data_IF_856086519834
#
_entry.id   IF_856086519834
#
_cell.length_a   1.000
_cell.length_b   1.000
_cell.length_c   1.000
_cell.angle_alpha   90.00
_cell.angle_beta   90.00
_cell.angle_gamma   90.00
#
_symmetry.space_group_name_H-M   'P 1'
#
loop_
_entity.id
_entity.type
_entity.pdbx_description
1 polymer ?
#
# COMPACT_ATOMS: atom_id res chain seq x y z
N UNK A 1 12.54 10.66 -20.72
CA UNK A 1 12.50 9.62 -21.76
C UNK A 1 12.74 8.24 -21.06
N UNK A 2 11.18 7.90 -20.57
CA UNK A 2 11.55 6.68 -20.08
C UNK A 2 9.96 6.00 -19.85
N UNK A 3 8.79 6.81 -20.53
CA UNK A 3 7.40 6.53 -20.18
C UNK A 3 6.89 6.56 -21.67
N UNK A 4 7.43 7.79 -22.51
CA UNK A 4 6.69 8.20 -23.86
C UNK A 4 6.29 6.52 -24.33
N UNK A 5 4.95 6.57 -24.59
CA UNK A 5 4.00 5.42 -25.33
C UNK A 5 3.81 4.58 -24.35
N UNK A 6 3.74 4.49 -23.31
CA UNK A 6 3.28 3.64 -22.12
C UNK A 6 1.67 3.88 -21.48
N UNK A 7 0.58 3.31 -21.60
CA UNK A 7 -0.09 3.23 -20.98
C UNK A 7 -0.32 2.20 -19.64
N UNK A 8 -1.33 2.48 -18.83
CA UNK A 8 -1.50 1.66 -18.18
C UNK A 8 -2.20 -0.12 -18.10
N UNK A 9 -1.88 -0.51 -17.39
CA UNK A 9 -2.10 -2.05 -17.36
C UNK A 9 -3.44 -1.92 -17.84
N UNK A 10 -3.73 -2.72 -18.55
CA UNK A 10 -5.57 -3.19 -18.86
C UNK A 10 -6.06 -4.23 -18.62
N UNK A 11 -7.69 -4.58 -18.61
CA UNK A 11 -7.53 -5.91 -17.61
C UNK A 11 -8.05 -7.18 -18.57
N UNK A 12 -7.86 -6.79 -19.70
CA UNK A 12 -7.72 -7.55 -21.28
C UNK A 12 -6.04 -8.44 -21.48
N UNK A 13 -5.32 -7.01 -21.42
CA UNK A 13 -3.70 -7.63 -20.99
C UNK A 13 -3.54 -8.28 -19.71
N UNK A 14 -3.79 -8.42 -18.78
CA UNK A 14 -3.76 -9.09 -17.44
C UNK A 14 -4.49 -10.75 -17.48
N UNK A 15 -5.62 -10.31 -18.26
CA UNK A 15 -6.27 -11.82 -18.63
C UNK A 15 -5.35 -12.60 -19.18
N UNK A 16 -4.81 -12.15 -20.33
CA UNK A 16 -3.45 -12.79 -21.25
C UNK A 16 -2.46 -12.87 -20.40
N UNK A 17 -2.08 -12.46 -19.77
CA UNK A 17 -0.75 -12.28 -19.35
C UNK A 17 -0.56 -13.69 -18.18
N UNK A 18 -1.80 -13.38 -17.47
CA UNK A 18 -2.40 -14.61 -16.32
C UNK A 18 -2.23 -16.08 -16.86
N UNK A 19 -2.40 -16.16 -18.14
CA UNK A 19 -2.80 -17.33 -19.00
C UNK A 19 -1.30 -17.96 -18.65
N UNK A 20 -0.51 -17.33 -18.77
CA UNK A 20 0.78 -17.63 -18.35
C UNK A 20 1.59 -18.15 -17.20
N UNK A 21 0.76 -17.71 -15.59
CA UNK A 21 0.61 -18.03 -14.36
C UNK A 21 -0.24 -18.71 -14.21
N UNK A 22 -0.96 -20.50 -14.15
CA UNK A 22 -2.22 -21.26 -14.10
C UNK A 22 -1.49 -21.14 -12.23
N UNK A 23 -2.27 -21.11 -11.45
CA UNK A 23 -2.58 -21.40 -9.72
C UNK A 23 -2.90 -22.92 -9.97
N UNK A 24 -2.45 -23.90 -9.22
CA UNK A 24 -3.01 -25.32 -9.06
C UNK A 24 -4.23 -25.41 -8.59
N UNK A 25 -5.10 -25.77 -8.73
CA UNK A 25 -5.96 -26.39 -7.79
C UNK A 25 -6.05 -26.76 -6.38
N UNK A 26 -6.74 -25.44 -5.62
CA UNK A 26 -7.02 -26.51 -4.26
C UNK A 26 -7.08 -27.76 -4.37
N UNK A 27 -6.45 -28.22 -3.14
CA UNK A 27 -7.36 -30.23 -2.73
C UNK A 27 -8.69 -30.03 -2.20
N UNK A 28 -9.61 -30.84 -2.93
CA UNK A 28 -11.24 -30.93 -2.54
C UNK A 28 -10.60 -31.21 -1.21
N UNK A 29 -9.85 -31.63 -0.06
CA UNK A 29 -10.01 -31.38 1.31
C UNK A 29 -10.36 -30.27 2.04
N UNK A 30 -9.69 -29.05 1.27
CA UNK A 30 -9.67 -28.22 1.97
C UNK A 30 -11.01 -27.26 2.43
N UNK A 31 -12.29 -27.64 1.66
CA UNK A 31 -13.92 -26.97 1.51
C UNK A 31 -14.15 -28.10 2.37
N UNK A 32 -14.06 -29.78 2.10
CA UNK A 32 -14.47 -31.05 3.34
C UNK A 32 -14.38 -30.48 4.17
N UNK A 33 -12.90 -30.21 4.61
CA UNK A 33 -12.67 -30.21 6.44
C UNK A 33 -12.84 -29.32 7.08
N UNK A 34 -13.20 -27.63 6.05
CA UNK A 34 -13.87 -26.92 6.56
C UNK A 34 -15.73 -26.95 6.68
N UNK A 35 -15.87 -27.72 6.12
CA UNK A 35 -17.52 -28.13 6.17
C UNK A 35 -17.57 -29.24 7.06
N UNK A 36 -16.85 -29.82 7.27
CA UNK A 36 -16.27 -31.48 8.83
C UNK A 36 -16.35 -30.31 9.76
N UNK A 37 -15.41 -29.28 10.00
CA UNK A 37 -15.22 -28.62 11.52
C UNK A 37 -16.40 -27.86 11.81
N UNK A 38 -16.90 -26.92 10.70
CA UNK A 38 -18.20 -26.61 11.03
C UNK A 38 -19.12 -27.57 11.38
N UNK A 39 -19.57 -28.43 10.90
CA UNK A 39 -20.59 -29.65 11.29
C UNK A 39 -20.34 -29.68 12.80
N UNK A 40 -18.72 -30.30 13.34
CA UNK A 40 -18.60 -30.57 14.25
C UNK A 40 -18.50 -29.22 16.01
N UNK A 41 -18.26 -28.48 15.09
CA UNK A 41 -19.06 -27.31 16.06
C UNK A 41 -20.26 -26.86 16.74
N UNK A 42 -21.10 -26.86 15.18
CA UNK A 42 -22.48 -26.89 15.50
C UNK A 42 -23.14 -27.62 16.35
N UNK A 43 -22.29 -29.65 15.79
CA UNK A 43 -23.10 -30.33 16.74
C UNK A 43 -22.65 -30.28 18.64
N UNK A 44 -21.23 -29.58 18.72
CA UNK A 44 -20.98 -29.42 20.10
C UNK A 44 -22.02 -27.97 20.89
N UNK A 45 -22.11 -27.02 20.06
CA UNK A 45 -22.94 -25.81 20.22
C UNK A 45 -24.24 -26.42 20.54
N UNK A 46 -25.04 -27.42 20.14
CA UNK A 46 -26.10 -27.56 19.98
C UNK A 46 -26.64 -28.48 21.44
N UNK A 47 -25.03 -29.47 21.74
CA UNK A 47 -24.76 -30.62 22.70
C UNK A 47 -25.06 -29.69 24.27
N UNK A 48 -24.50 -28.71 23.86
CA UNK A 48 -24.14 -27.96 24.94
C UNK A 48 -25.49 -27.13 26.05
N UNK A 49 -24.80 -27.54 27.77
CA UNK A 49 -26.01 -26.90 28.48
C UNK A 49 -25.99 -25.61 28.59
N UNK A 50 -24.87 -24.86 27.81
CA UNK A 50 -25.16 -23.42 27.88
C UNK A 50 -25.07 -22.81 26.64
N UNK A 51 -26.39 -21.69 27.02
CA UNK A 51 -26.44 -20.78 25.69
C UNK A 51 -25.50 -20.27 25.07
N UNK A 52 -25.18 -20.33 23.45
CA UNK A 52 -24.37 -19.86 22.66
C UNK A 52 -24.06 -18.20 23.21
N UNK A 53 -22.50 -17.73 23.45
CA UNK A 53 -22.27 -16.55 23.93
C UNK A 53 -22.50 -15.42 22.34
N UNK A 54 -22.54 -14.22 22.37
CA UNK A 54 -23.04 -13.40 21.41
C UNK A 54 -21.16 -13.30 20.61
N UNK A 55 -20.39 -13.82 20.82
CA UNK A 55 -19.20 -13.94 19.95
C UNK A 55 -19.11 -14.72 19.40
N UNK A 56 -19.67 -15.98 19.87
CA UNK A 56 -19.85 -17.48 19.36
C UNK A 56 -20.71 -17.35 17.91
N UNK A 57 -21.95 -16.33 18.38
CA UNK A 57 -22.90 -15.77 17.12
C UNK A 57 -22.16 -15.03 15.82
N UNK A 58 -21.41 -14.21 16.60
CA UNK A 58 -20.70 -13.18 15.54
C UNK A 58 -19.66 -14.22 14.69
N UNK A 59 -19.07 -14.83 15.60
CA UNK A 59 -17.67 -16.17 14.65
C UNK A 59 -18.75 -16.69 13.93
N UNK A 60 -19.55 -18.04 14.28
CA UNK A 60 -20.49 -18.61 13.28
C UNK A 60 -21.01 -17.42 11.98
N UNK A 61 -21.41 -16.16 12.11
CA UNK A 61 -21.78 -15.55 11.02
C UNK A 61 -20.52 -14.72 10.11
N UNK A 62 -19.08 -14.93 11.14
CA UNK A 62 -18.21 -14.37 9.84
C UNK A 62 -17.54 -16.21 9.48
N UNK A 63 -17.64 -17.31 9.95
CA UNK A 63 -17.38 -18.40 9.04
C UNK A 63 -18.20 -18.70 8.00
N UNK A 64 -19.89 -18.28 8.09
CA UNK A 64 -21.34 -18.68 6.83
C UNK A 64 -20.80 -17.19 6.19
N UNK A 65 -19.81 -16.37 6.63
CA UNK A 65 -20.26 -15.18 5.59
C UNK A 65 -19.26 -15.34 3.91
N UNK A 66 -19.38 -14.68 3.34
CA UNK A 66 -18.73 -14.47 2.03
C UNK A 66 -17.35 -13.89 2.24
N UNK A 67 -15.98 -14.55 2.20
CA UNK A 67 -14.86 -13.51 2.08
C UNK A 67 -14.80 -12.58 1.89
N UNK A 68 -13.97 -11.24 2.35
CA UNK A 68 -13.76 -10.21 1.39
C UNK A 68 -13.38 -10.20 0.05
N UNK A 69 -13.57 -9.83 -1.00
CA UNK A 69 -13.19 -9.84 -2.39
C UNK A 69 -12.41 -9.18 -2.57
N UNK A 70 -11.63 -8.52 -2.12
CA UNK A 70 -10.25 -7.80 -2.33
C UNK A 70 -9.13 -8.74 -1.53
N UNK A 71 -8.15 -9.24 -2.32
CA UNK A 71 -7.10 -9.55 -1.80
C UNK A 71 -6.51 -9.72 -1.05
N UNK A 72 -5.83 -7.87 -0.68
CA UNK A 72 -5.28 -7.90 0.29
C UNK A 72 -6.32 -7.61 1.42
N UNK A 73 -7.67 -7.20 1.55
CA UNK A 73 -8.39 -7.71 2.61
C UNK A 73 -8.70 -8.52 3.40
N UNK A 74 -8.46 -9.68 2.27
CA UNK A 74 -8.74 -11.15 3.04
C UNK A 74 -7.24 -11.59 3.14
N UNK A 75 -6.05 -11.14 2.89
CA UNK A 75 -4.75 -11.77 3.49
C UNK A 75 -5.14 -10.95 4.96
N UNK A 76 -5.52 -9.62 5.01
CA UNK A 76 -6.00 -9.03 6.47
C UNK A 76 -6.60 -10.18 7.67
N UNK A 77 -7.55 -10.85 7.09
CA UNK A 77 -8.47 -11.31 7.78
C UNK A 77 -7.64 -12.77 7.83
N UNK A 78 -6.93 -13.22 7.48
CA UNK A 78 -6.49 -14.35 7.21
C UNK A 78 -5.49 -14.51 8.83
N UNK A 79 -4.66 -13.32 8.59
CA UNK A 79 -3.66 -13.00 9.85
C UNK A 79 -4.65 -12.61 10.89
N UNK A 80 -5.35 -12.04 10.98
CA UNK A 80 -6.61 -11.72 12.30
C UNK A 80 -6.71 -13.11 12.83
N UNK A 81 -7.27 -13.81 11.80
CA UNK A 81 -7.88 -15.34 12.05
C UNK A 81 -6.75 -16.45 12.59
N UNK A 82 -5.60 -16.07 12.67
CA UNK A 82 -4.02 -16.85 12.53
C UNK A 82 -3.88 -16.36 14.12
N UNK A 83 -3.69 -14.99 14.41
CA UNK A 83 -3.74 -14.24 15.83
C UNK A 83 -4.50 -14.97 16.68
N UNK A 84 -5.60 -14.90 16.09
CA UNK A 84 -6.44 -15.52 17.72
C UNK A 84 -6.68 -16.62 17.39
N UNK A 85 -6.47 -17.48 16.55
CA UNK A 85 -6.73 -18.72 16.85
C UNK A 85 -4.69 -18.91 17.60
N UNK A 86 -4.05 -18.12 17.70
CA UNK A 86 -2.68 -18.63 18.29
C UNK A 86 -2.83 -17.84 19.59
N UNK A 87 -4.06 -16.78 19.67
CA UNK A 87 -4.50 -16.54 21.44
C UNK A 87 -5.17 -17.86 22.26
N UNK A 88 -6.06 -18.23 21.36
CA UNK A 88 -6.99 -19.67 21.92
C UNK A 88 -6.20 -20.76 22.50
N UNK A 89 -4.87 -20.79 21.90
CA UNK A 89 -3.99 -21.88 21.50
C UNK A 89 -2.95 -21.52 22.55
N UNK A 90 -3.00 -20.40 23.43
CA UNK A 90 -2.01 -20.24 24.45
C UNK A 90 -2.08 -20.94 25.74
N UNK A 91 -1.37 -21.62 26.11
CA UNK A 91 -0.93 -22.67 27.28
C UNK A 91 -2.02 -22.15 28.41
N UNK A 92 -1.57 -20.73 29.01
CA UNK A 92 -2.25 -20.42 29.83
C UNK A 92 -3.90 -19.64 29.74
N UNK A 93 -4.22 -19.54 28.55
CA UNK A 93 -5.88 -20.02 28.18
C UNK A 93 -6.49 -21.23 28.02
N UNK A 94 -5.65 -22.33 28.28
CA UNK A 94 -6.26 -24.10 27.71
C UNK A 94 -7.07 -23.85 28.50
N UNK A 95 -7.95 -25.30 28.57
CA UNK A 95 -9.28 -25.43 29.95
C UNK A 95 -7.81 -26.23 30.98
N UNK A 96 -8.34 -25.33 32.17
CA UNK A 96 -7.67 -26.38 33.24
C UNK A 96 -7.31 -27.85 32.89
N UNK A 97 -8.42 -28.55 32.84
CA UNK A 97 -8.43 -29.91 32.66
C UNK A 97 -7.07 -30.01 31.46
N UNK A 98 -7.50 -29.69 30.46
CA UNK A 98 -6.95 -29.92 29.57
C UNK A 98 -5.06 -29.65 29.77
N UNK A 99 -4.79 -28.26 30.82
CA UNK A 99 -3.58 -28.21 31.35
C UNK A 99 -3.13 -29.34 32.24
N UNK A 100 -3.83 -30.19 32.92
CA UNK A 100 -3.15 -31.14 33.95
C UNK A 100 -3.00 -32.50 33.33
N UNK A 101 -3.11 -32.89 32.09
CA UNK A 101 -2.73 -33.69 31.20
C UNK A 101 -3.48 -34.91 32.36
N UNK A 102 -4.26 -35.01 32.59
CA UNK A 102 -4.63 -36.32 33.97
C UNK A 102 -5.11 -37.72 33.00
N UNK A 103 -5.07 -37.34 31.43
CA UNK A 103 -5.51 -38.66 30.63
C UNK A 103 -4.66 -39.02 29.77
N UNK A 104 -4.27 -39.86 29.29
CA UNK A 104 -3.47 -40.14 27.29
C UNK A 104 -4.15 -39.15 26.49
N UNK A 105 -5.59 -39.15 26.68
CA UNK A 105 -6.24 -38.43 25.49
C UNK A 105 -5.65 -36.54 25.73
N UNK A 106 -5.86 -36.49 27.01
CA UNK A 106 -5.67 -35.09 27.08
C UNK A 106 -4.03 -34.84 26.86
N UNK A 107 -2.99 -35.96 26.86
CA UNK A 107 -1.52 -35.50 26.67
C UNK A 107 -1.56 -35.65 25.33
N UNK A 108 -2.65 -36.60 24.51
CA UNK A 108 -2.40 -36.07 22.97
C UNK A 108 -2.90 -35.19 22.50
N UNK A 109 -4.04 -34.88 22.89
CA UNK A 109 -4.68 -33.57 22.57
C UNK A 109 -3.44 -32.27 22.80
N UNK A 110 -2.89 -32.49 24.33
CA UNK A 110 -2.03 -31.18 24.14
C UNK A 110 -1.30 -30.66 23.32
N UNK A 111 -0.59 -32.22 22.97
CA UNK A 111 0.40 -32.29 21.98
C UNK A 111 0.05 -31.58 20.21
N UNK A 112 -1.16 -32.13 20.03
CA UNK A 112 -1.45 -32.08 18.68
C UNK A 112 -1.98 -30.42 18.87
N UNK A 113 -2.52 -29.80 19.56
CA UNK A 113 -2.42 -28.21 19.86
C UNK A 113 -1.12 -27.25 20.05
N UNK A 114 -0.07 -27.93 20.47
CA UNK A 114 1.17 -27.47 20.29
C UNK A 114 1.91 -27.46 18.89
N UNK A 115 1.65 -28.41 18.23
CA UNK A 115 1.71 -28.88 17.02
C UNK A 115 1.65 -27.87 16.20
N UNK A 116 -0.18 -27.49 16.54
CA UNK A 116 -0.36 -26.85 15.34
C UNK A 116 -0.50 -24.84 15.81
N UNK A 117 -0.36 -25.08 17.28
CA UNK A 117 0.37 -23.34 17.09
C UNK A 117 1.75 -22.90 16.62
N UNK A 118 2.70 -23.88 16.77
CA UNK A 118 3.84 -24.26 16.05
C UNK A 118 3.30 -23.68 14.91
N UNK A 119 3.15 -24.57 13.82
CA UNK A 119 2.62 -24.64 12.31
C UNK A 119 2.42 -22.73 12.22
N UNK A 120 1.06 -22.37 13.26
CA UNK A 120 0.35 -21.16 12.58
C UNK A 120 1.17 -19.86 12.92
N UNK A 121 2.03 -19.88 13.94
CA UNK A 121 3.16 -19.18 14.27
C UNK A 121 3.79 -18.77 13.02
N UNK A 122 4.91 -19.81 12.75
CA UNK A 122 5.60 -20.42 11.09
C UNK A 122 5.00 -19.40 10.10
N UNK A 123 3.73 -19.64 9.98
CA UNK A 123 2.88 -19.42 8.89
C UNK A 123 2.38 -17.85 9.41
N UNK A 124 1.89 -17.51 10.02
CA UNK A 124 1.80 -16.01 10.68
C UNK A 124 2.96 -14.97 10.14
N UNK A 125 4.28 -15.83 10.63
CA UNK A 125 5.25 -15.07 10.23
C UNK A 125 5.45 -14.81 9.26
N UNK A 126 5.52 -15.82 8.02
CA UNK A 126 5.70 -15.53 6.36
C UNK A 126 4.67 -14.68 6.00
N UNK A 127 3.70 -15.04 6.25
CA UNK A 127 2.48 -13.72 5.79
C UNK A 127 2.84 -12.42 6.20
N UNK A 128 3.40 -12.16 7.07
CA UNK A 128 3.95 -11.24 7.55
C UNK A 128 5.36 -10.48 7.08
N UNK A 129 6.08 -11.03 6.80
CA UNK A 129 7.22 -11.35 5.56
C UNK A 129 7.30 -10.69 4.01
N UNK A 130 5.84 -11.65 3.66
CA UNK A 130 5.27 -11.55 2.25
C UNK A 130 4.43 -10.02 2.00
N UNK A 131 3.84 -9.87 3.54
CA UNK A 131 3.24 -8.30 3.49
C UNK A 131 3.38 -6.99 3.11
N UNK A 132 5.11 -6.99 3.86
CA UNK A 132 6.34 -6.10 4.04
C UNK A 132 6.52 -5.90 2.90
N UNK A 133 7.25 -7.25 1.99
CA UNK A 133 8.21 -7.37 1.15
C UNK A 133 7.33 -6.99 0.00
N UNK A 134 6.21 -7.45 0.06
CA UNK A 134 5.23 -7.26 -0.62
C UNK A 134 4.82 -5.07 -1.52
N UNK A 135 4.66 -4.48 -0.10
CA UNK A 135 4.54 -2.90 0.37
C UNK A 135 6.02 -2.57 -0.36
N UNK A 136 7.39 -3.07 0.03
CA UNK A 136 8.69 -2.40 -0.03
C UNK A 136 8.72 -2.69 -1.95
N UNK A 137 8.20 -4.03 -2.75
CA UNK A 137 8.30 -3.89 -3.81
C UNK A 137 7.76 -3.11 -4.92
N UNK A 138 6.30 -2.79 -4.38
CA UNK A 138 5.44 -1.72 -5.21
C UNK A 138 5.62 -0.39 -5.31
N UNK A 139 6.19 0.00 -3.34
CA UNK A 139 6.97 1.01 -3.66
C UNK A 139 8.28 1.44 -4.41
N UNK A 140 9.14 0.99 -4.45
CA UNK A 140 10.09 0.81 -4.87
C UNK A 140 10.16 0.56 -6.72
N UNK A 141 8.93 -0.21 -7.02
CA UNK A 141 8.57 0.12 -8.58
C UNK A 141 8.26 1.14 -8.48
N UNK A 142 7.13 2.31 -7.92
CA UNK A 142 6.96 3.24 -7.96
C UNK A 142 7.78 4.32 -8.14
N UNK A 143 8.94 3.97 -7.07
CA UNK A 143 10.30 5.13 -7.27
C UNK A 143 10.79 4.98 -7.99
N UNK A 144 11.27 3.95 -9.39
CA UNK A 144 11.48 3.99 -10.43
C UNK A 144 10.97 4.66 -11.56
N UNK A 145 9.82 5.16 -11.20
CA UNK A 145 9.14 6.21 -12.46
C UNK A 145 9.31 7.28 -11.61
N UNK A 146 9.87 7.81 -10.98
CA UNK A 146 10.29 8.75 -10.14
C UNK A 146 11.11 9.87 -10.29
N UNK A 147 11.38 11.07 -10.45
CA UNK A 147 12.54 11.78 -10.72
C UNK A 147 13.41 11.19 -9.40
N UNK A 148 14.97 10.59 -9.24
CA UNK A 148 15.76 10.88 -8.91
C UNK A 148 16.58 11.85 -8.20
N UNK A 149 15.48 12.78 -8.43
CA UNK A 149 16.22 14.26 -7.47
C UNK A 149 15.73 14.46 -6.35
N UNK A 150 15.82 15.48 -5.71
CA UNK A 150 14.68 15.21 -4.02
C UNK A 150 13.76 14.86 -3.98
N UNK A 151 13.01 15.29 -4.95
CA UNK A 151 11.51 14.80 -4.98
C UNK A 151 11.82 13.06 -4.49
N UNK A 152 12.44 12.51 -5.11
CA UNK A 152 11.98 10.57 -4.78
C UNK A 152 12.58 10.94 -3.01
N UNK A 153 13.10 11.79 -2.31
CA UNK A 153 14.46 11.75 -0.85
C UNK A 153 13.14 12.19 0.12
N UNK A 154 12.48 13.55 -0.67
CA UNK A 154 11.15 13.73 0.20
C UNK A 154 10.20 12.61 0.40
N UNK A 155 9.72 11.98 -0.80
CA UNK A 155 8.58 11.08 -1.10
C UNK A 155 9.07 9.93 0.06
N UNK A 156 10.31 9.56 0.00
CA UNK A 156 10.83 8.20 0.93
C UNK A 156 10.42 8.80 2.58
N UNK A 157 11.42 9.90 2.79
CA UNK A 157 11.14 10.76 4.14
C UNK A 157 9.42 10.94 4.25
N UNK A 158 8.79 10.88 3.50
CA UNK A 158 7.24 11.22 4.49
C UNK A 158 6.65 9.83 4.07
N UNK A 159 6.90 8.92 3.25
CA UNK A 159 6.73 7.59 3.55
C UNK A 159 7.27 6.79 5.49
N UNK A 160 8.45 6.96 5.32
CA UNK A 160 9.10 7.00 6.44
C UNK A 160 8.17 7.12 7.97
N UNK A 161 7.75 8.69 7.87
CA UNK A 161 7.14 9.41 9.26
C UNK A 161 5.72 9.03 8.76
N UNK A 162 4.97 8.46 7.79
CA UNK A 162 3.80 8.41 7.79
C UNK A 162 3.69 6.99 8.64
N UNK A 163 4.47 6.05 8.20
CA UNK A 163 4.43 4.77 8.94
C UNK A 163 5.21 4.50 9.99
N UNK A 164 5.57 5.17 10.77
CA UNK A 164 5.91 5.52 11.70
C UNK A 164 4.85 6.10 12.53
N UNK A 165 4.32 7.41 12.40
CA UNK A 165 2.60 7.75 13.28
C UNK A 165 1.77 6.27 13.28
N UNK A 166 1.80 5.57 11.91
CA UNK A 166 0.47 4.61 11.95
C UNK A 166 0.97 3.33 13.11
N UNK A 167 2.19 3.09 13.10
CA UNK A 167 2.73 2.21 13.71
C UNK A 167 2.22 2.35 15.15
N UNK A 168 2.72 3.76 15.25
CA UNK A 168 2.36 4.66 17.07
C UNK A 168 0.82 4.76 17.44
N UNK A 169 -0.10 4.79 16.15
CA UNK A 169 -1.69 4.44 17.11
C UNK A 169 -1.71 3.48 16.66
N UNK A 170 -1.37 1.77 16.16
CA UNK A 170 -1.67 0.87 16.38
C UNK A 170 -1.25 0.69 18.04
N UNK A 171 0.15 1.08 18.22
CA UNK A 171 1.03 0.75 19.31
C UNK A 171 0.08 1.60 20.67
N UNK A 172 -0.39 2.87 20.94
CA UNK A 172 -1.35 2.89 21.73
C UNK A 172 -2.14 2.32 21.80
N UNK A 173 -3.63 1.38 20.83
CA UNK A 173 -4.64 0.77 20.56
C UNK A 173 -4.14 0.18 21.21
N UNK A 174 -3.12 -0.72 21.27
CA UNK A 174 -2.69 -2.47 21.80
C UNK A 174 -2.33 -1.91 23.66
N UNK A 175 -1.68 -0.56 23.60
CA UNK A 175 -1.64 -0.16 24.84
C UNK A 175 -2.64 0.03 25.86
N UNK A 176 -3.37 0.01 24.49
CA UNK A 176 -5.01 0.86 25.57
C UNK A 176 -6.30 -0.49 25.71
N UNK A 177 -5.52 -1.42 25.47
CA UNK A 177 -6.09 -2.92 25.47
C UNK A 177 -7.13 -2.84 24.48
N UNK A 178 -6.96 -2.63 23.39
CA UNK A 178 -7.55 -2.59 21.90
C UNK A 178 -7.63 -4.14 22.08
N UNK A 179 -8.20 -5.12 21.63
CA UNK A 179 -8.59 -6.43 20.96
C UNK A 179 -7.96 -6.79 19.84
N UNK A 180 -7.75 -7.85 18.88
CA UNK A 180 -6.77 -8.60 18.10
C UNK A 180 -7.87 -7.47 16.42
N UNK A 181 -8.85 -7.85 16.52
CA UNK A 181 -10.08 -7.63 15.90
C UNK A 181 -10.57 -5.46 15.94
N UNK A 182 -9.77 -5.00 17.15
CA UNK A 182 -9.27 -3.53 16.57
C UNK A 182 -8.26 -3.15 15.93
N UNK A 183 -7.27 -3.83 15.94
CA UNK A 183 -6.05 -4.23 15.54
C UNK A 183 -6.38 -3.75 14.05
N UNK A 184 -6.73 -5.23 13.55
CA UNK A 184 -7.15 -5.46 12.33
C UNK A 184 -7.84 -4.72 11.58
N UNK A 185 -8.87 -3.84 12.23
CA UNK A 185 -10.03 -3.14 11.62
C UNK A 185 -8.79 -1.66 11.31
N UNK A 186 -7.74 -0.89 12.18
CA UNK A 186 -7.58 -0.13 12.23
C UNK A 186 -6.75 -0.20 10.96
N UNK A 187 -5.93 -1.26 10.85
CA UNK A 187 -4.70 -1.94 9.90
C UNK A 187 -5.63 -1.47 8.48
N UNK A 188 -6.35 -2.37 8.38
CA UNK A 188 -7.53 -2.27 7.48
C UNK A 188 -7.78 -0.57 6.80
N UNK A 189 -8.24 0.18 8.10
CA UNK A 189 -8.72 1.33 8.11
C UNK A 189 -7.20 2.53 7.11
N UNK A 190 -6.26 1.89 7.76
CA UNK A 190 -4.96 2.89 7.40
C UNK A 190 -4.54 2.27 6.23
N UNK A 191 -4.95 0.97 5.66
CA UNK A 191 -4.89 0.83 4.12
C UNK A 191 -5.59 1.29 3.19
N UNK A 192 -6.82 1.77 3.82
CA UNK A 192 -8.02 2.66 2.90
C UNK A 192 -7.74 3.80 2.52
N UNK A 193 -6.84 4.44 3.39
CA UNK A 193 -6.77 6.46 3.70
C UNK A 193 -5.71 6.32 2.90
N UNK A 194 -4.94 5.25 2.67
CA UNK A 194 -3.39 5.40 1.94
C UNK A 194 -4.31 5.48 0.20
N UNK A 195 -5.14 4.24 -0.07
CA UNK A 195 -6.19 4.23 -1.19
C UNK A 195 -6.46 5.24 -1.53
N UNK A 196 -7.11 6.03 -0.45
CA UNK A 196 -8.13 6.93 -0.74
C UNK A 196 -7.27 8.75 -1.71
N UNK A 197 -6.14 8.51 -0.63
CA UNK A 197 -5.07 9.42 -0.76
C UNK A 197 -4.34 9.28 -2.32
N UNK A 198 -4.28 7.85 -2.30
CA UNK A 198 -3.75 7.76 -3.81
C UNK A 198 -4.83 8.26 -4.96
N UNK A 199 -5.87 7.68 -4.56
CA UNK A 199 -6.66 8.43 -5.84
C UNK A 199 -7.30 9.80 -5.56
N UNK A 200 -6.49 10.85 -4.77
CA UNK A 200 -7.34 11.90 -4.42
C UNK A 200 -6.09 12.41 -5.23
N UNK A 201 -4.78 12.17 -5.30
CA UNK A 201 -2.92 12.29 -6.20
C UNK A 201 -4.26 11.84 -7.95
N UNK A 202 -4.46 10.62 -7.89
CA UNK A 202 -4.80 10.43 -9.60
C UNK A 202 -6.00 11.33 -10.11
N UNK A 203 -6.89 12.02 -8.87
CA UNK A 203 -7.67 13.26 -9.32
C UNK A 203 -7.14 14.52 -9.31
N UNK A 204 -6.34 14.87 -8.65
CA UNK A 204 -5.95 16.15 -9.04
C UNK A 204 -6.71 17.21 -7.73
N UNK A 205 -7.18 16.40 -6.80
CA UNK A 205 -8.11 17.29 -5.30
C UNK A 205 -7.80 17.14 -4.33
N UNK A 206 -8.27 18.40 -3.55
CA UNK A 206 -7.75 18.64 -2.14
C UNK A 206 -6.42 19.11 -1.96
N UNK A 207 -5.94 19.12 -1.34
CA UNK A 207 -4.39 19.00 -0.88
C UNK A 207 -3.18 18.65 -1.74
N UNK A 208 -3.50 17.63 -2.05
CA UNK A 208 -3.13 16.83 -3.27
C UNK A 208 -3.21 17.63 -4.99
N UNK A 209 -3.88 18.06 -4.91
CA UNK A 209 -3.93 19.32 -6.23
C UNK A 209 -2.45 19.91 -6.26
N UNK A 210 -2.16 20.53 -4.81
CA UNK A 210 -0.52 21.01 -5.05
C UNK A 210 0.46 19.97 -5.52
N UNK A 211 0.27 18.63 -4.90
CA UNK A 211 1.15 17.79 -5.46
C UNK A 211 1.37 17.05 -6.53
N UNK A 212 0.11 17.43 -7.67
CA UNK A 212 0.25 16.99 -8.94
C UNK A 212 0.55 17.97 -9.50
N UNK A 213 0.10 19.00 -9.63
CA UNK A 213 1.37 19.96 -9.84
C UNK A 213 2.63 20.80 -9.95
N UNK A 214 2.92 19.79 -8.44
CA UNK A 214 4.28 20.01 -8.27
C UNK A 214 5.15 18.46 -8.55
N UNK A 215 4.46 17.57 -9.64
CA UNK A 215 4.87 16.13 -10.15
C UNK A 215 5.24 16.78 -11.29
N UNK A 216 5.63 17.53 -11.74
CA UNK A 216 6.04 17.81 -13.54
C UNK A 216 7.46 17.09 -13.32
N UNK A 217 6.99 16.00 -14.10
CA UNK A 217 8.23 14.79 -14.55
C UNK A 217 7.61 13.55 -13.95
N UNK A 218 6.37 13.28 -13.17
CA UNK A 218 5.73 11.88 -13.16
C UNK A 218 5.19 11.71 -14.36
N UNK A 219 5.62 10.82 -14.70
CA UNK A 219 4.77 10.10 -15.88
C UNK A 219 2.84 10.27 -15.91
N UNK A 220 2.14 11.13 -16.49
CA UNK A 220 1.17 10.82 -16.94
C UNK A 220 0.40 9.40 -16.40
N UNK A 221 0.90 8.11 -17.27
CA UNK A 221 0.97 7.10 -17.55
C UNK A 221 0.44 6.84 -15.44
N UNK A 222 1.83 6.93 -14.64
CA UNK A 222 1.51 6.55 -13.64
C UNK A 222 0.65 7.08 -12.64
N UNK A 223 -0.19 8.60 -12.79
CA UNK A 223 -1.38 8.85 -12.56
C UNK A 223 -3.01 8.27 -13.13
N UNK A 224 -2.51 8.07 -14.22
CA UNK A 224 -3.75 7.45 -14.91
C UNK A 224 -3.76 5.91 -14.26
N UNK A 225 -2.67 5.06 -13.82
CA UNK A 225 -2.82 3.95 -13.32
C UNK A 225 -3.16 4.37 -11.89
N UNK A 226 -2.80 5.08 -11.12
CA UNK A 226 -3.23 5.02 -9.76
C UNK A 226 -4.94 5.72 -9.53
N UNK A 227 -5.48 6.33 -10.85
CA UNK A 227 -6.97 6.52 -10.67
C UNK A 227 -7.38 5.15 -11.17
N UNK A 228 -7.00 4.38 -12.05
CA UNK A 228 -7.50 3.24 -12.01
C UNK A 228 -7.82 1.68 -11.13
N UNK A 229 -6.84 1.83 -10.05
CA UNK A 229 -6.24 0.93 -9.39
C UNK A 229 -7.18 0.58 -8.03
N UNK A 230 -8.08 1.28 -7.93
CA UNK A 230 -9.48 1.38 -7.05
C UNK A 230 -10.52 1.46 -7.85
N UNK A 231 -10.85 1.23 -8.87
CA UNK A 231 -12.06 1.07 -9.94
C UNK A 231 -12.46 -0.81 -9.13
N UNK A 232 -13.54 -0.69 -8.87
CA UNK A 232 -14.03 -1.91 -8.82
C UNK A 232 -14.23 -2.87 -10.38
N UNK A 233 -14.13 -2.40 -11.36
CA UNK A 233 -14.13 -2.75 -12.81
C UNK A 233 -12.82 -2.68 -12.98
N UNK A 234 -11.39 -2.19 -12.67
CA UNK A 234 -10.74 -1.93 -13.25
C UNK A 234 -9.43 -3.67 -13.17
N UNK A 235 -8.28 -3.18 -13.47
CA UNK A 235 -7.40 -4.43 -14.03
C UNK A 235 -6.85 -5.35 -13.21
N UNK A 236 -6.84 -4.99 -11.57
CA UNK A 236 -6.89 -5.45 -10.62
C UNK A 236 -8.27 -6.44 -10.09
N UNK A 237 -9.27 -6.42 -11.21
CA UNK A 237 -10.51 -7.55 -10.92
C UNK A 237 -9.97 -8.91 -11.73
N UNK A 238 -9.35 -8.76 -12.67
CA UNK A 238 -8.89 -10.01 -13.12
C UNK A 238 -8.00 -10.98 -12.18
N UNK A 239 -7.48 -10.57 -11.53
CA UNK A 239 -6.31 -11.02 -10.53
C UNK A 239 -7.47 -11.63 -9.49
N UNK A 240 -8.52 -11.08 -8.86
CA UNK A 240 -9.29 -11.20 -8.43
C UNK A 240 -10.38 -12.21 -8.46
N UNK A 241 -10.88 -12.25 -9.40
CA UNK A 241 -11.27 -13.64 -10.44
C UNK A 241 -10.74 -14.63 -10.38
N UNK A 242 -9.72 -14.62 -11.00
CA UNK A 242 -8.75 -15.41 -11.29
C UNK A 242 -7.95 -16.38 -9.79
N UNK A 243 -7.58 -16.23 -9.24
CA UNK A 243 -6.85 -15.96 -8.12
C UNK A 243 -7.37 -15.67 -6.51
N UNK A 244 -8.43 -14.99 -6.45
CA UNK A 244 -9.50 -15.07 -5.54
C UNK A 244 -9.74 -16.33 -4.76
N UNK A 245 -10.58 -16.47 -5.72
CA UNK A 245 -11.49 -18.56 -4.99
C UNK A 245 -10.89 -19.12 -4.05
N UNK A 246 -9.27 -19.20 -4.80
CA UNK A 246 -8.26 -20.16 -3.71
C UNK A 246 -8.49 -19.64 -2.53
N UNK A 247 -8.36 -18.05 -2.62
CA UNK A 247 -7.63 -17.70 -0.94
C UNK A 247 -8.85 -17.21 -0.20
N UNK A 248 -9.83 -17.10 -0.86
CA UNK A 248 -11.37 -17.40 -0.27
C UNK A 248 -11.44 -18.75 0.52
N UNK A 249 -11.28 -19.91 -0.05
CA UNK A 249 -11.14 -20.67 0.22
C UNK A 249 -10.62 -20.94 1.62
N UNK A 250 -9.64 -20.90 1.55
CA UNK A 250 -8.43 -20.83 2.68
C UNK A 250 -8.90 -20.00 3.63
N UNK A 251 -9.58 -19.02 3.37
CA UNK A 251 -10.29 -18.05 3.86
C UNK A 251 -11.18 -19.06 4.88
N UNK A 252 -12.52 -19.61 4.71
CA UNK A 252 -13.17 -20.13 4.91
C UNK A 252 -13.06 -21.29 5.69
N UNK A 253 -11.60 -22.13 5.47
CA UNK A 253 -11.07 -22.90 6.24
C UNK A 253 -10.37 -22.52 7.83
N UNK A 254 -9.40 -21.57 7.51
CA UNK A 254 -9.13 -20.58 9.04
C UNK A 254 -10.48 -20.26 9.88
N UNK A 255 -11.06 -19.91 9.29
CA UNK A 255 -12.29 -19.55 9.98
C UNK A 255 -13.11 -20.75 10.97
N UNK A 256 -13.13 -21.93 10.01
CA UNK A 256 -13.95 -22.78 10.71
C UNK A 256 -13.01 -23.41 11.55
N UNK A 257 -11.33 -22.62 11.93
CA UNK A 257 -10.70 -23.70 12.09
C UNK A 257 -10.98 -23.60 13.72
N UNK A 258 -10.77 -21.42 13.31
CA UNK A 258 -11.20 -20.48 14.75
C UNK A 258 -12.14 -21.13 15.22
N UNK A 259 -13.34 -21.71 14.84
CA UNK A 259 -14.64 -21.42 15.10
C UNK A 259 -14.51 -22.84 16.50
N UNK A 260 -14.29 -23.89 15.61
CA UNK A 260 -13.99 -25.62 16.02
C UNK A 260 -13.45 -25.50 17.68
N UNK A 261 -11.67 -24.38 17.36
CA UNK A 261 -11.22 -24.47 18.15
C UNK A 261 -11.89 -23.54 19.06
N UNK A 262 -12.45 -22.41 19.43
CA UNK A 262 -13.44 -21.78 20.31
C UNK A 262 -14.42 -22.54 21.11
N UNK A 263 -15.09 -22.86 20.04
CA UNK A 263 -16.54 -23.76 20.78
C UNK A 263 -15.69 -25.29 21.59
N UNK A 264 -14.69 -26.00 20.87
CA UNK A 264 -14.45 -27.21 21.60
C UNK A 264 -13.50 -26.57 22.90
N UNK A 265 -12.98 -25.87 22.80
CA UNK A 265 -11.67 -25.33 23.98
C UNK A 265 -13.06 -24.60 25.45
N UNK A 266 -13.83 -23.68 24.81
CA UNK A 266 -14.65 -23.60 25.60
C UNK A 266 -15.69 -24.43 26.34
N UNK A 267 -15.70 -25.26 25.82
CA UNK A 267 -16.67 -26.46 26.69
C UNK A 267 -15.98 -27.87 26.60
N UNK A 268 -14.54 -28.08 26.83
CA UNK A 268 -13.89 -29.14 26.92
C UNK A 268 -13.81 -29.71 28.34
N UNK A 269 -14.65 -29.06 29.47
CA UNK A 269 -15.09 -29.79 30.60
C UNK A 269 -16.23 -30.10 30.50
N UNK A 270 -17.14 -29.91 29.36
CA UNK A 270 -18.47 -30.94 29.58
C UNK A 270 -18.14 -31.92 28.57
N UNK A 271 -17.37 -31.85 27.28
CA UNK A 271 -17.24 -32.90 26.60
C UNK A 271 -15.63 -32.08 25.94
N UNK A 272 -14.96 -33.52 26.52
CA UNK A 272 -13.43 -33.76 25.42
C UNK A 272 -13.41 -33.78 24.29
N UNK A 273 -12.03 -33.41 23.24
CA UNK A 273 -12.27 -33.05 22.02
C UNK A 273 -11.62 -34.72 21.71
N UNK A 274 -12.49 -35.52 20.35
CA UNK A 274 -12.40 -36.54 20.27
C UNK A 274 -11.70 -36.56 19.91
N UNK A 275 -10.85 -38.05 19.27
CA UNK A 275 -9.35 -38.38 18.97
C UNK A 275 -9.69 -38.02 17.20
N UNK A 276 -11.22 -38.48 16.77
CA UNK A 276 -11.34 -38.31 15.27
C UNK A 276 -11.49 -36.56 14.82
N UNK A 277 -12.18 -36.01 15.57
CA UNK A 277 -12.16 -34.70 15.77
C UNK A 277 -10.42 -33.47 15.68
N UNK A 278 -10.08 -34.15 16.73
CA UNK A 278 -8.78 -33.59 16.72
C UNK A 278 -7.92 -34.14 15.41
N UNK A 279 -7.97 -35.10 15.33
CA UNK A 279 -7.28 -35.77 13.85
C UNK A 279 -7.70 -34.48 12.37
N UNK A 280 -9.28 -34.24 12.43
CA UNK A 280 -9.66 -33.27 11.66
C UNK A 280 -8.92 -32.01 11.40
N UNK A 281 -8.88 -31.73 12.98
CA UNK A 281 -8.16 -30.11 12.65
C UNK A 281 -6.73 -30.01 12.69
N UNK A 282 -5.99 -31.03 12.98
CA UNK A 282 -4.56 -31.39 12.53
C UNK A 282 -4.33 -31.29 11.29
N UNK A 283 -5.16 -32.56 10.26
CA UNK A 283 -5.29 -31.97 8.98
C UNK A 283 -5.48 -30.96 8.41
N UNK A 284 -6.25 -30.53 8.72
CA UNK A 284 -6.90 -28.59 8.67
C UNK A 284 -6.08 -28.00 8.54
N UNK A 285 -5.24 -27.86 9.28
CA UNK A 285 -4.49 -26.73 9.81
C UNK A 285 -2.63 -27.29 8.78
N UNK A 286 -2.80 -28.70 8.57
CA UNK A 286 -1.55 -28.50 7.60
C UNK A 286 -1.97 -28.38 6.33
N UNK A 287 -3.41 -28.66 5.77
CA UNK A 287 -3.43 -28.24 4.45
C UNK A 287 -3.89 -26.90 4.17
N UNK A 288 -3.62 -26.24 5.23
CA UNK A 288 -4.28 -24.96 5.55
C UNK A 288 -2.96 -23.65 5.21
N UNK A 289 -2.20 -24.50 5.96
CA UNK A 289 -0.63 -23.81 6.23
C UNK A 289 0.17 -24.18 5.05
N UNK A 290 -0.07 -25.46 4.29
CA UNK A 290 0.74 -25.67 3.08
C UNK A 290 0.28 -25.15 2.04
N UNK A 291 -0.92 -24.73 2.15
CA UNK A 291 -1.68 -24.73 0.46
C UNK A 291 -1.77 -22.74 0.68
N UNK A 292 -1.77 -22.24 1.83
CA UNK A 292 -1.89 -20.71 1.88
C UNK A 292 0.18 -20.63 1.60
N UNK A 293 0.73 -20.71 2.30
CA UNK A 293 1.94 -21.00 1.78
C UNK A 293 2.32 -20.67 0.31
N UNK A 294 1.83 -21.96 -0.64
CA UNK A 294 2.00 -21.90 -2.30
C UNK A 294 1.58 -21.10 -2.73
N UNK A 295 -0.36 -20.42 -2.02
CA UNK A 295 -0.64 -19.39 -2.80
C UNK A 295 -0.02 -17.99 -2.24
N UNK A 296 0.63 -17.72 -1.71
CA UNK A 296 1.87 -16.56 -0.76
C UNK A 296 2.95 -16.87 -1.73
N UNK A 297 3.29 -17.53 -2.36
CA UNK A 297 4.49 -18.16 -3.05
C UNK A 297 4.00 -17.25 -4.02
N UNK A 298 3.40 -17.86 -5.06
CA UNK A 298 2.05 -17.87 -6.31
C UNK A 298 2.28 -16.31 -6.49
N UNK A 299 1.46 -16.52 -5.69
CA UNK A 299 0.74 -14.43 -5.75
C UNK A 299 2.29 -13.73 -5.95
N UNK A 300 3.16 -13.68 -5.15
CA UNK A 300 4.17 -13.13 -4.82
C UNK A 300 5.23 -12.73 -6.08
N UNK A 301 5.33 -14.39 -6.80
CA UNK A 301 5.62 -14.57 -7.87
C UNK A 301 5.07 -13.66 -9.54
N UNK A 302 3.71 -13.45 -9.31
CA UNK A 302 3.37 -12.83 -10.55
C UNK A 302 2.98 -11.14 -10.21
N UNK A 303 3.22 -11.29 -8.53
CA UNK A 303 3.23 -9.66 -8.70
C UNK A 303 4.59 -8.61 -9.35
N UNK A 304 5.37 -9.78 -8.89
CA UNK A 304 7.04 -9.08 -8.94
C UNK A 304 7.42 -9.36 -10.82
N UNK A 305 6.49 -9.88 -11.62
CA UNK A 305 6.59 -9.61 -13.05
C UNK A 305 5.63 -9.80 -13.59
N UNK A 306 4.52 -9.20 -13.13
CA UNK A 306 3.27 -8.26 -13.54
C UNK A 306 3.80 -6.64 -14.00
N UNK A 307 3.72 -6.09 -15.45
CA UNK A 307 4.17 -4.95 -15.68
C UNK A 307 2.75 -4.13 -14.90
N UNK A 308 3.41 -3.14 -14.65
CA UNK A 308 2.33 -2.12 -14.23
C UNK A 308 1.74 -0.88 -15.07
N UNK A 309 3.16 -1.38 -16.02
CA UNK A 309 2.83 -0.68 -17.65
C UNK A 309 3.03 -0.82 -18.93
N UNK A 310 1.97 -0.34 -19.78
CA UNK A 310 2.07 -1.48 -21.36
C UNK A 310 2.07 -0.75 -22.50
N UNK A 311 2.92 -1.06 -23.23
CA UNK A 311 2.29 -0.37 -24.86
C UNK A 311 1.36 0.33 -24.84
N UNK A 312 1.22 1.36 -25.70
CA UNK A 312 -0.24 1.79 -26.45
C UNK A 312 -0.57 0.07 -27.60
N UNK A 313 0.41 0.05 -28.09
CA UNK A 313 -0.08 -1.15 -29.10
C UNK A 313 -0.71 -2.18 -28.06
N UNK A 314 -0.36 -2.77 -26.82
CA UNK A 314 -0.28 -3.89 -26.55
C UNK A 314 -1.99 -3.57 -25.31
N UNK A 315 -2.09 -2.22 -25.28
CA UNK A 315 -3.58 -2.22 -25.05
C UNK A 315 -4.79 -1.86 -26.04
N UNK A 316 -4.11 -1.56 -27.18
CA UNK A 316 -4.98 -1.81 -28.54
C UNK A 316 -5.65 -0.25 -28.49
N UNK A 317 -5.14 0.51 -27.98
CA UNK A 317 -4.91 1.84 -28.39
C UNK A 317 -3.59 2.71 -29.62
N UNK A 318 -4.72 3.79 -30.23
CA UNK A 318 -3.36 4.37 -30.96
C UNK A 318 -3.12 5.64 -30.04
N UNK A 319 -1.42 5.75 -30.45
CA UNK A 319 -0.59 6.50 -30.09
C UNK A 319 -1.15 8.06 -29.27
N UNK A 320 -1.74 8.25 -28.13
CA UNK A 320 -1.92 9.85 -28.16
C UNK A 320 -0.35 10.36 -27.35
N UNK A 321 0.27 11.12 -28.19
CA UNK A 321 1.62 11.96 -28.42
C UNK A 321 0.43 13.24 -27.16
N UNK A 322 1.51 12.64 -25.72
CA UNK A 322 1.44 13.60 -24.59
C UNK A 322 2.22 14.86 -25.14
N UNK A 323 1.19 15.97 -25.51
CA UNK A 323 1.89 17.27 -25.69
C UNK A 323 1.50 18.03 -23.77
N UNK A 324 2.22 18.12 -22.96
CA UNK A 324 2.44 19.77 -22.52
C UNK A 324 3.56 19.62 -21.60
N UNK A 325 4.36 20.31 -22.00
CA UNK A 325 5.92 21.19 -21.29
C UNK A 325 5.55 22.55 -22.08
N UNK A 326 4.64 23.24 -20.77
CA UNK A 326 4.55 24.48 -20.78
C UNK A 326 5.69 25.39 -20.40
N UNK A 327 6.70 25.69 -21.93
CA UNK A 327 7.72 26.35 -22.63
C UNK A 327 7.15 27.64 -22.41
N UNK A 328 8.06 28.56 -21.21
CA UNK A 328 7.91 29.57 -21.14
C UNK A 328 9.41 30.65 -21.99
N UNK A 329 9.03 31.58 -23.02
CA UNK A 329 10.25 31.60 -23.83
C UNK A 329 10.45 33.90 -23.13
N UNK A 330 11.78 33.88 -23.29
CA UNK A 330 11.99 35.18 -22.26
C UNK A 330 12.70 35.85 -23.56
N UNK A 331 12.44 37.06 -24.03
CA UNK A 331 12.50 37.58 -25.31
C UNK A 331 14.11 38.15 -25.22
N UNK A 332 14.79 38.37 -26.56
CA UNK A 332 16.01 39.34 -25.88
C UNK A 332 15.63 40.38 -25.25
N UNK A 333 16.84 40.86 -24.37
CA UNK A 333 16.74 41.81 -23.90
C UNK A 333 15.65 41.99 -22.71
N UNK A 334 14.92 41.22 -21.77
CA UNK A 334 14.15 40.85 -21.40
C UNK A 334 14.52 39.97 -20.16
N UNK A 335 13.38 40.49 -19.00
CA UNK A 335 13.69 39.59 -18.12
C UNK A 335 12.40 38.27 -17.81
N UNK A 336 12.11 37.45 -16.72
CA UNK A 336 10.68 37.00 -16.38
C UNK A 336 11.21 37.00 -14.96
N UNK A 337 10.06 37.39 -14.07
CA UNK A 337 9.70 37.54 -12.81
C UNK A 337 8.85 36.51 -12.06
N UNK A 338 9.20 35.42 -11.26
CA UNK A 338 7.50 34.71 -10.69
C UNK A 338 7.91 35.52 -8.87
N UNK A 339 6.80 35.95 -8.43
CA UNK A 339 6.54 36.50 -7.14
C UNK A 339 5.44 35.76 -6.64
N UNK A 340 6.27 35.26 -5.47
CA UNK A 340 5.68 34.46 -4.47
C UNK A 340 5.26 34.99 -3.22
N UNK A 341 4.70 35.13 -2.62
CA UNK A 341 3.76 35.56 -1.29
C UNK A 341 3.62 34.30 -0.47
N UNK A 342 4.61 34.59 1.04
CA UNK A 342 5.05 33.45 1.74
C UNK A 342 4.27 34.69 3.28
N UNK A 343 3.52 33.56 3.94
CA UNK A 343 2.33 34.01 4.88
C UNK A 343 3.05 33.64 6.05
N UNK A 344 3.58 32.77 6.28
CA UNK A 344 4.72 32.25 7.23
C UNK A 344 6.26 31.91 7.43
N UNK A 345 6.64 32.01 7.98
CA UNK A 345 8.27 31.60 8.44
C UNK A 345 8.54 29.82 8.03
N UNK A 346 9.57 29.90 7.64
CA UNK A 346 9.79 27.75 7.26
C UNK A 346 9.34 27.52 6.31
N UNK A 347 8.66 28.15 5.51
CA UNK A 347 8.21 27.43 4.00
C UNK A 347 9.36 27.43 3.18
N UNK A 348 9.12 26.51 2.19
CA UNK A 348 10.32 26.18 1.39
C UNK A 348 10.01 26.61 0.11
N UNK A 349 10.89 27.25 -0.33
CA UNK A 349 11.39 27.78 -2.03
C UNK A 349 11.86 27.05 -2.60
N UNK A 350 11.82 26.40 -3.61
CA UNK A 350 12.72 25.40 -4.47
C UNK A 350 12.50 26.03 -5.69
N UNK A 351 13.67 25.99 -6.70
CA UNK A 351 13.89 25.93 -8.38
C UNK A 351 14.68 24.82 -9.14
N UNK A 352 14.27 24.57 -10.48
CA UNK A 352 14.30 23.85 -11.15
C UNK A 352 14.38 24.46 -12.38
N UNK A 353 15.20 24.72 -13.39
CA UNK A 353 15.12 25.23 -14.83
C UNK A 353 16.12 24.59 -15.52
N UNK A 354 16.36 24.67 -16.64
CA UNK A 354 16.81 24.72 -18.02
C UNK A 354 16.50 25.46 -19.29
N UNK A 355 17.51 25.30 -19.78
CA UNK A 355 17.37 26.19 -21.53
C UNK A 355 17.37 25.09 -22.20
N UNK A 356 16.25 25.00 -23.52
CA UNK A 356 16.19 24.54 -24.55
C UNK A 356 17.51 24.69 -25.27
N UNK A 357 18.19 23.75 -26.40
CA UNK A 357 19.29 23.91 -27.28
C UNK A 357 18.63 24.28 -28.09
N UNK A 358 18.85 25.03 -29.12
CA UNK A 358 18.65 25.41 -29.85
C UNK A 358 19.49 24.59 -31.29
N UNK A 359 19.10 24.44 -32.50
CA UNK A 359 19.31 23.32 -33.48
C UNK A 359 21.32 23.67 -33.83
N UNK A 360 21.79 24.36 -33.20
CA UNK A 360 23.41 24.80 -33.44
C UNK A 360 23.64 24.74 -32.09
N UNK A 361 24.42 23.71 -31.36
CA UNK A 361 25.21 23.28 -30.47
C UNK A 361 25.80 24.80 -29.84
N UNK A 362 25.31 25.72 -29.80
CA UNK A 362 25.98 26.64 -29.05
C UNK A 362 24.96 26.84 -27.30
N UNK A 363 25.85 27.13 -26.50
CA UNK A 363 25.86 26.92 -25.07
C UNK A 363 25.24 27.83 -24.87
N UNK A 364 23.80 27.95 -24.30
CA UNK A 364 22.83 28.94 -24.05
C UNK A 364 22.91 29.28 -22.38
N UNK A 365 23.03 30.12 -21.73
CA UNK A 365 22.77 30.78 -20.31
C UNK A 365 21.45 31.64 -20.25
N UNK A 366 21.38 31.89 -18.80
CA UNK A 366 20.55 32.37 -18.23
C UNK A 366 20.98 33.30 -17.25
N UNK A 367 20.77 34.40 -17.04
CA UNK A 367 20.86 35.09 -15.54
C UNK A 367 19.81 34.80 -14.76
N UNK A 368 20.14 34.50 -13.23
CA UNK A 368 19.58 34.20 -12.41
C UNK A 368 19.64 34.66 -10.92
N UNK A 369 18.74 35.06 -10.49
CA UNK A 369 19.13 35.06 -8.93
C UNK A 369 17.70 35.40 -7.82
N UNK A 370 17.98 35.42 -6.66
CA UNK A 370 16.26 35.37 -5.99
C UNK A 370 16.82 36.63 -5.12
N UNK A 371 15.84 37.23 -4.86
CA UNK A 371 15.20 38.66 -4.15
C UNK A 371 14.19 38.56 -2.82
N UNK A 372 14.27 38.52 -1.40
CA UNK A 372 13.45 38.63 -0.83
C UNK A 372 12.77 40.10 -0.27
N UNK A 373 11.36 40.54 -0.75
CA UNK A 373 10.73 41.82 -0.50
C UNK A 373 10.17 42.11 0.86
N UNK A 374 10.73 42.95 1.66
CA UNK A 374 9.96 42.57 3.36
C UNK A 374 8.58 43.27 2.86
N UNK A 375 7.42 43.46 3.60
CA UNK A 375 6.51 43.93 3.43
C UNK A 375 6.25 45.62 3.86
N UNK A 376 7.94 46.10 4.23
CA UNK A 376 7.90 46.89 4.01
C UNK A 376 8.87 47.92 2.68
N UNK A 377 9.03 47.03 1.45
CA UNK A 377 9.32 47.04 0.43
C UNK A 377 10.92 46.84 0.14
N UNK A 378 11.84 46.44 1.54
CA UNK A 378 12.92 46.43 1.44
C UNK A 378 13.73 45.24 0.60
N UNK A 379 14.54 45.06 -0.25
CA UNK A 379 15.01 44.17 -1.10
C UNK A 379 15.95 43.39 -0.42
N UNK A 380 16.39 42.43 0.09
CA UNK A 380 17.31 41.34 0.41
C UNK A 380 17.75 40.16 -0.51
N UNK A 381 19.13 40.64 -1.18
CA UNK A 381 19.44 39.59 -1.48
C UNK A 381 19.37 37.39 -1.15
N UNK A 382 18.64 36.80 -1.52
CA UNK A 382 18.88 35.59 -1.04
C UNK A 382 19.82 34.61 -1.71
N UNK A 383 20.14 34.83 -3.46
CA UNK A 383 20.65 34.12 -4.16
C UNK A 383 21.59 34.86 -5.17
N UNK A 384 22.52 35.45 -5.02
CA UNK A 384 23.47 36.33 -6.16
C UNK A 384 23.14 35.61 -7.76
N UNK A 385 23.34 37.12 -8.42
CA UNK A 385 23.04 37.00 -9.80
C UNK A 385 24.40 36.06 -10.37
N UNK A 386 24.16 35.27 -10.52
CA UNK A 386 25.28 34.09 -12.25
C UNK A 386 24.13 33.64 -13.23
N UNK A 387 25.00 33.39 -14.18
CA UNK A 387 24.65 32.66 -15.34
C UNK A 387 24.70 31.29 -15.22
N UNK A 388 23.34 30.46 -15.54
CA UNK A 388 23.41 29.23 -15.96
C UNK A 388 22.64 28.88 -16.90
N UNK A 389 23.56 27.47 -17.82
CA UNK A 389 22.71 26.61 -18.64
C UNK A 389 21.49 25.75 -18.68
N UNK A 390 21.78 25.44 -16.91
CA UNK A 390 20.26 24.76 -16.16
C UNK A 390 20.53 25.08 -14.59
N UNK A 391 19.87 25.70 -13.76
CA UNK A 391 19.98 25.17 -12.49
C UNK A 391 19.52 24.87 -11.54
N UNK A 392 19.45 24.12 -10.46
CA UNK A 392 18.17 23.53 -9.50
C UNK A 392 18.68 23.94 -8.00
N UNK A 393 17.90 24.51 -7.08
CA UNK A 393 18.09 25.08 -5.71
C UNK A 393 16.89 25.22 -4.82
N UNK A 394 17.08 25.40 -3.92
CA UNK A 394 15.98 25.33 -2.58
C UNK A 394 16.75 26.49 -1.30
N UNK A 395 15.78 26.84 -1.01
CA UNK A 395 15.97 27.41 0.84
C UNK A 395 14.60 27.56 1.51
N UNK A 396 15.09 27.30 2.89
CA UNK A 396 14.01 27.76 3.80
C UNK A 396 14.05 29.45 4.16
N UNK A 397 12.75 29.57 4.26
CA UNK A 397 12.07 31.41 4.24
C UNK A 397 12.28 31.45 5.23
N UNK A 398 13.17 32.38 5.51
CA UNK A 398 13.50 33.45 7.08
C UNK A 398 12.29 34.32 7.63
N UNK A 399 11.68 35.14 6.72
CA UNK A 399 10.70 36.18 7.00
C UNK A 399 9.56 35.97 6.07
N UNK A 400 8.66 35.91 6.53
CA UNK A 400 7.03 36.22 6.04
C UNK A 400 7.09 37.51 4.86
N UNK A 401 6.63 37.89 3.60
CA UNK A 401 6.43 38.45 2.81
C UNK A 401 7.23 37.78 1.40
N UNK A 402 7.37 38.69 0.26
CA UNK A 402 7.48 38.20 -0.90
C UNK A 402 9.32 38.29 -1.50
N UNK A 403 9.22 36.59 -2.20
CA UNK A 403 10.38 36.23 -2.58
C UNK A 403 10.06 36.20 -4.05
N UNK A 404 11.08 37.19 -5.48
CA UNK A 404 11.19 36.80 -5.93
C UNK A 404 12.20 36.37 -7.09
N UNK A 405 11.86 35.74 -7.77
CA UNK A 405 13.04 35.14 -8.27
C UNK A 405 12.90 35.48 -10.12
N UNK A 406 14.11 35.61 -10.30
CA UNK A 406 14.14 36.46 -11.78
C UNK A 406 15.17 36.04 -12.77
N UNK A 407 14.87 35.07 -13.89
CA UNK A 407 15.01 35.27 -15.21
C UNK A 407 15.69 36.01 -16.04
N UNK A 408 17.15 36.54 -16.01
CA UNK A 408 17.33 37.68 -16.76
C UNK A 408 17.99 37.25 -17.82
N UNK A 409 17.31 37.70 -19.36
CA UNK A 409 18.15 37.88 -20.95
C UNK A 409 18.53 39.35 -21.31
N UNK A 410 18.70 39.84 -20.33
CA UNK A 410 18.16 41.44 -20.74
C UNK A 410 19.64 41.68 -21.16
N UNK A 411 21.07 40.79 -20.88
CA UNK A 411 22.44 40.61 -21.85
C UNK A 411 22.38 40.27 -22.75
N UNK A 412 20.96 40.08 -23.09
CA UNK A 412 20.94 38.93 -24.80
C UNK A 412 20.71 40.24 -25.52
N UNK A 413 21.60 40.37 -27.08
CA UNK A 413 21.15 41.15 -27.72
C UNK A 413 19.94 40.43 -29.06
N UNK A 414 20.67 39.12 -29.20
CA UNK A 414 19.65 38.43 -30.55
C UNK A 414 18.84 37.14 -29.96
N UNK A 415 19.37 36.87 -29.07
CA UNK A 415 19.02 35.19 -28.52
C UNK A 415 17.45 35.31 -27.84
N UNK A 416 16.40 35.04 -28.19
CA UNK A 416 15.90 34.87 -26.82
C UNK A 416 15.87 33.28 -26.30
N UNK A 417 15.30 33.09 -24.90
CA UNK A 417 15.88 31.44 -24.48
C UNK A 417 14.36 31.28 -24.41
N UNK A 418 14.22 29.60 -24.20
CA UNK A 418 13.15 29.03 -23.91
C UNK A 418 13.52 28.36 -22.65
N UNK A 419 12.43 28.50 -21.49
CA UNK A 419 12.97 27.70 -19.97
C UNK A 419 11.96 26.91 -19.94
N UNK A 420 12.75 25.81 -19.77
CA UNK A 420 12.04 24.20 -19.64
C UNK A 420 12.43 24.41 -18.09
N UNK A 421 10.92 23.52 -17.15
CA UNK A 421 10.77 23.20 -16.11
C UNK A 421 10.54 24.05 -15.12
N UNK A 422 10.30 25.60 -15.26
CA UNK A 422 9.97 26.68 -14.02
C UNK A 422 9.12 25.81 -13.11
N UNK A 423 9.95 25.32 -12.12
CA UNK A 423 8.98 25.02 -10.80
C UNK A 423 9.30 25.82 -9.80
N UNK A 424 8.22 26.65 -8.93
CA UNK A 424 8.74 27.25 -7.86
C UNK A 424 7.87 27.21 -6.79
N UNK A 425 8.11 26.88 -5.56
CA UNK A 425 7.17 26.15 -4.40
C UNK A 425 6.97 26.43 -3.08
N UNK A 426 6.56 26.74 -2.53
CA UNK A 426 6.07 27.67 -1.51
C UNK A 426 5.13 26.38 -0.29
N UNK A 427 5.25 26.03 0.53
CA UNK A 427 4.81 25.60 1.38
C UNK A 427 4.41 25.62 3.08
N UNK A 428 3.32 25.77 3.68
CA UNK A 428 3.15 26.47 5.15
C UNK A 428 3.00 25.28 5.72
N UNK A 429 3.43 24.72 6.58
CA UNK A 429 3.13 23.01 7.41
C UNK A 429 2.68 23.51 8.23
N UNK A 430 1.34 23.50 8.69
CA UNK A 430 0.33 23.32 10.21
C UNK A 430 0.75 21.93 10.56
N UNK A 431 0.75 22.22 11.72
CA UNK A 431 1.14 21.07 12.26
C UNK A 431 0.32 20.55 13.15
#
# INVERSE_FOLDING_TARGET
>A
MATEGLVPITRAYLARYYDKYPLPPLPDAATALADRLRAISAALALAAAAPITPDEELLEKEANGIPAHKIDENLWKNREQMEEILLLLNKSRRPVALQQRSTAEDTETFIILDDVETKLKDMLKKLEQFQIKNADNVFNTVMTYMPQDFRGTLIRQQRERSERNKQAEVDALVNAGGSIRDRYALLWKQQMDRRVQLAQLGSATGVYKTLVRYLVGVPQVLLDFIRQINDDNGPMEEQRERYGPALYTLTKLVLAIRLYLHVSLARYGQRKIEKDDIAVLQQAVAIYTEEFEKFTEFIGEVFVNAPFFISAEDAGAESRNSDDYKETIIPAGKTHEVILSVEAVNSYIAWDFSLQQGALNMVLDIGFHVEYISPSGQKTLILPYRRYEADQGNFCTVSAGSYKLVWDNSYSSFFKKGLQGLFVTLDYIDS
#
